data_IF_401190027701
#
_entry.id   IF_401190027701
#
_cell.length_a   1.000
_cell.length_b   1.000
_cell.length_c   1.000
_cell.angle_alpha   90.00
_cell.angle_beta   90.00
_cell.angle_gamma   90.00
#
_symmetry.space_group_name_H-M   'P 1'
#
loop_
_entity.id
_entity.type
_entity.pdbx_description
1 polymer ?
#
# COMPACT_ATOMS: atom_id res chain seq x y z
N UNK A 1 15.76 10.30 31.93
CA UNK A 1 15.84 10.47 30.58
C UNK A 1 15.77 9.28 29.88
N UNK A 2 16.15 9.60 28.25
CA UNK A 2 16.09 8.33 27.57
C UNK A 2 17.26 7.85 27.10
N UNK A 3 17.95 7.06 26.79
CA UNK A 3 19.27 6.61 25.87
C UNK A 3 18.96 6.80 24.75
N UNK A 4 20.09 6.48 23.68
CA UNK A 4 19.66 6.83 22.11
C UNK A 4 19.03 5.57 21.23
N UNK A 5 18.37 4.91 22.00
CA UNK A 5 17.80 3.69 21.76
C UNK A 5 16.68 3.78 22.41
N UNK A 6 16.07 4.80 22.31
CA UNK A 6 14.55 5.22 23.52
C UNK A 6 14.31 4.62 24.58
N UNK A 7 15.15 4.16 25.24
CA UNK A 7 15.11 2.87 26.64
C UNK A 7 14.94 4.19 27.67
N UNK A 8 14.50 4.33 28.78
CA UNK A 8 14.29 5.08 29.75
C UNK A 8 15.25 4.45 30.88
N UNK A 9 16.31 5.77 31.03
CA UNK A 9 17.39 5.54 31.70
C UNK A 9 17.17 6.61 33.18
N UNK A 10 18.18 6.39 33.88
CA UNK A 10 18.58 7.85 34.80
C UNK A 10 18.57 9.40 34.45
N UNK A 11 18.69 9.88 35.73
CA UNK A 11 18.86 11.47 35.31
C UNK A 11 19.90 11.86 34.11
N UNK A 12 19.43 12.90 32.99
CA UNK A 12 20.71 13.21 32.31
C UNK A 12 20.80 14.88 32.66
N UNK A 13 21.70 15.40 32.58
CA UNK A 13 22.32 16.74 32.29
C UNK A 13 22.08 17.86 31.28
N UNK A 14 21.49 16.65 29.82
CA UNK A 14 20.87 17.35 28.65
C UNK A 14 19.35 17.38 28.56
N UNK A 15 18.71 18.17 28.15
CA UNK A 15 17.14 18.21 28.28
C UNK A 15 16.91 19.07 26.66
N UNK A 16 15.93 18.34 26.05
CA UNK A 16 15.50 19.27 24.91
C UNK A 16 14.27 20.43 25.47
N UNK A 17 14.99 21.31 25.04
CA UNK A 17 14.26 22.60 26.07
C UNK A 17 13.20 23.85 24.83
N UNK A 18 11.99 24.03 24.99
CA UNK A 18 11.19 25.03 23.87
C UNK A 18 12.20 26.24 23.79
N UNK A 19 11.60 26.56 22.48
CA UNK A 19 12.59 28.30 21.90
C UNK A 19 12.36 29.17 22.68
N UNK A 20 11.31 29.41 23.77
CA UNK A 20 10.91 30.26 24.68
C UNK A 20 11.99 30.51 26.13
N UNK A 21 12.81 29.08 26.22
CA UNK A 21 13.34 28.71 27.38
C UNK A 21 14.92 29.00 26.71
N UNK A 22 15.20 28.74 25.31
CA UNK A 22 16.83 28.66 25.26
C UNK A 22 17.31 29.55 26.04
N UNK A 23 17.50 31.24 26.28
CA UNK A 23 18.20 31.98 26.76
C UNK A 23 18.24 31.22 28.38
N UNK A 24 17.64 30.50 29.09
CA UNK A 24 18.56 30.61 30.52
C UNK A 24 18.95 28.86 30.54
N UNK A 25 19.39 28.35 29.70
CA UNK A 25 20.33 27.14 29.21
C UNK A 25 21.40 27.53 27.88
N UNK A 26 22.67 26.67 28.24
CA UNK A 26 23.93 26.47 27.13
C UNK A 26 23.47 25.58 26.25
N UNK A 27 23.59 26.38 25.08
CA UNK A 27 22.69 25.75 24.00
C UNK A 27 24.01 24.37 23.36
N UNK A 28 23.37 23.09 23.01
CA UNK A 28 24.26 22.28 22.84
C UNK A 28 24.31 21.31 21.33
N UNK A 29 23.22 21.66 20.94
CA UNK A 29 22.69 21.49 19.59
C UNK A 29 21.62 22.25 19.50
N UNK A 30 21.47 23.04 18.03
CA UNK A 30 19.94 23.64 17.82
C UNK A 30 19.38 22.81 16.44
N UNK A 31 18.27 23.38 15.84
CA UNK A 31 17.61 22.88 15.01
C UNK A 31 18.45 22.72 13.58
N UNK A 32 19.38 24.32 13.46
CA UNK A 32 20.29 24.61 12.27
C UNK A 32 21.44 23.62 11.90
N UNK A 33 22.07 22.91 13.44
CA UNK A 33 23.08 22.35 13.52
C UNK A 33 22.44 20.61 12.82
N UNK A 34 21.10 20.20 13.33
CA UNK A 34 20.63 19.31 12.87
C UNK A 34 20.28 18.68 11.82
N UNK A 35 20.06 20.50 11.13
CA UNK A 35 19.40 20.21 9.75
C UNK A 35 20.71 20.19 8.63
N UNK A 36 21.83 20.66 9.02
CA UNK A 36 23.14 20.83 8.37
C UNK A 36 23.66 19.24 8.18
N UNK A 37 23.21 18.18 9.09
CA UNK A 37 23.82 16.83 9.14
C UNK A 37 22.65 15.86 8.81
N UNK A 38 21.68 16.59 8.15
CA UNK A 38 20.20 16.12 7.88
C UNK A 38 21.15 14.96 6.37
N UNK A 39 20.19 13.86 6.05
CA UNK A 39 20.67 13.47 4.37
C UNK A 39 20.23 14.14 3.40
N UNK A 40 20.49 13.87 2.15
CA UNK A 40 19.94 14.81 1.35
C UNK A 40 18.74 13.79 0.85
N UNK A 41 17.50 13.18 1.68
CA UNK A 41 16.52 13.23 1.41
C UNK A 41 16.13 13.25 0.20
N UNK A 42 15.12 12.23 -0.84
CA UNK A 42 14.95 12.51 -1.81
C UNK A 42 12.85 13.35 -1.51
N UNK A 43 12.76 14.20 -2.01
CA UNK A 43 11.63 14.41 -2.19
C UNK A 43 10.33 13.73 -2.47
N UNK A 44 9.25 13.57 -1.40
CA UNK A 44 7.85 13.12 -1.59
C UNK A 44 7.13 14.27 -1.79
N UNK A 45 6.56 14.15 -3.25
CA UNK A 45 5.68 15.02 -4.08
C UNK A 45 4.32 14.45 -3.99
N UNK A 46 3.10 15.26 -3.89
CA UNK A 46 1.79 15.05 -4.26
C UNK A 46 1.50 15.72 -4.91
N UNK A 47 1.10 15.73 -6.33
CA UNK A 47 0.28 16.12 -7.06
C UNK A 47 -0.43 16.27 -7.35
N UNK A 48 -1.38 17.70 -7.24
CA UNK A 48 -2.50 18.00 -7.38
C UNK A 48 -3.20 18.67 -8.73
N UNK A 49 -2.42 18.48 -9.82
CA UNK A 49 -2.99 18.91 -11.17
C UNK A 49 -4.37 18.68 -11.46
N UNK A 50 -4.84 17.63 -10.91
CA UNK A 50 -6.11 16.98 -10.99
C UNK A 50 -7.10 17.47 -10.37
N UNK A 51 -7.23 18.28 -9.30
CA UNK A 51 -8.19 18.71 -7.89
C UNK A 51 -9.46 19.01 -8.58
N UNK A 52 -9.17 20.02 -9.69
CA UNK A 52 -10.76 20.46 -9.96
C UNK A 52 -11.86 19.06 -11.15
N UNK A 53 -10.79 17.87 -11.26
CA UNK A 53 -11.66 16.95 -11.65
C UNK A 53 -12.23 16.06 -10.69
N UNK A 54 -11.99 16.59 -9.53
CA UNK A 54 -12.87 15.66 -8.37
C UNK A 54 -14.28 16.37 -7.84
N UNK A 55 -15.18 15.36 -7.48
CA UNK A 55 -16.45 15.80 -7.04
C UNK A 55 -15.81 16.23 -5.62
N UNK A 56 -17.23 17.19 -5.09
CA UNK A 56 -16.57 17.82 -3.44
C UNK A 56 -16.11 16.76 -2.55
N UNK A 57 -16.96 15.06 -2.58
CA UNK A 57 -16.69 14.20 -1.72
C UNK A 57 -15.19 13.45 -1.94
N UNK A 58 -14.75 13.58 -3.06
CA UNK A 58 -13.64 12.82 -3.22
C UNK A 58 -12.22 14.18 -3.02
N UNK A 59 -12.25 15.58 -3.53
CA UNK A 59 -11.58 16.33 -2.90
C UNK A 59 -11.48 16.40 -0.99
N UNK A 60 -12.46 16.32 -0.30
CA UNK A 60 -12.59 15.63 1.18
C UNK A 60 -11.73 14.79 1.39
N UNK A 61 -11.81 13.32 0.56
CA UNK A 61 -10.99 12.31 0.80
C UNK A 61 -9.61 12.87 0.94
N UNK A 62 -9.46 13.72 -0.68
CA UNK A 62 -7.39 13.55 -0.87
C UNK A 62 -7.45 15.03 0.34
N UNK A 63 -7.65 15.71 0.78
CA UNK A 63 -7.80 16.39 1.60
C UNK A 63 -7.35 15.55 3.34
N UNK A 64 -7.74 14.89 3.27
CA UNK A 64 -7.78 13.64 4.67
C UNK A 64 -6.78 13.11 4.29
N UNK A 65 -6.44 12.46 3.07
CA UNK A 65 -5.29 11.19 2.87
C UNK A 65 -4.35 12.22 3.20
N UNK A 66 -4.08 13.16 2.56
CA UNK A 66 -2.88 14.50 2.59
C UNK A 66 -2.58 14.96 4.02
N UNK A 67 -3.65 15.30 4.94
CA UNK A 67 -3.24 14.93 6.40
C UNK A 67 -2.92 14.19 7.13
N UNK A 68 -2.92 13.11 6.66
CA UNK A 68 -2.67 11.32 6.87
C UNK A 68 -1.29 11.40 6.32
N UNK A 69 -0.97 11.31 5.59
CA UNK A 69 0.37 11.79 4.66
C UNK A 69 1.29 12.40 5.25
N UNK A 70 0.68 13.55 5.95
CA UNK A 70 1.64 14.33 6.72
C UNK A 70 1.93 14.37 8.15
N UNK A 71 1.07 13.19 8.73
CA UNK A 71 1.29 12.43 10.08
C UNK A 71 2.19 11.17 9.92
N UNK A 72 2.05 10.34 8.87
CA UNK A 72 3.22 9.30 8.29
C UNK A 72 4.81 10.36 8.14
N UNK A 73 4.74 11.18 7.19
CA UNK A 73 6.25 12.02 7.22
C UNK A 73 6.31 12.35 8.46
N UNK A 74 5.90 13.22 9.14
CA UNK A 74 6.57 13.88 10.58
C UNK A 74 6.81 12.51 11.13
N UNK A 75 6.41 11.24 11.76
CA UNK A 75 6.95 10.23 12.05
C UNK A 75 7.76 9.75 11.69
N UNK A 76 8.12 9.15 10.11
CA UNK A 76 9.24 8.67 9.53
C UNK A 76 9.92 9.52 8.94
N UNK A 77 10.04 11.13 8.62
CA UNK A 77 10.72 11.67 7.76
C UNK A 77 10.86 12.92 8.09
N UNK A 78 11.80 13.61 7.43
CA UNK A 78 11.73 15.00 7.39
C UNK A 78 10.60 15.65 6.62
N UNK A 79 9.63 16.60 7.77
CA UNK A 79 8.47 17.19 7.05
C UNK A 79 9.27 18.36 5.61
N UNK A 80 9.62 19.33 5.50
CA UNK A 80 10.57 19.57 4.71
C UNK A 80 10.52 19.11 3.31
N UNK A 81 10.81 18.15 3.26
CA UNK A 81 11.08 16.71 1.93
C UNK A 81 9.48 16.56 1.67
N UNK A 82 8.71 16.85 2.14
CA UNK A 82 7.30 16.87 1.69
C UNK A 82 6.91 17.59 0.72
N UNK A 83 5.91 17.80 -0.19
CA UNK A 83 5.69 19.18 -1.33
C UNK A 83 4.72 18.53 -1.55
N UNK A 84 3.67 19.66 -1.58
CA UNK A 84 2.51 19.32 -2.00
C UNK A 84 2.18 20.50 -3.70
N UNK A 85 2.16 20.18 -4.54
CA UNK A 85 2.33 20.76 -5.92
C UNK A 85 0.82 21.42 -6.10
N UNK A 86 0.86 22.24 -7.50
CA UNK A 86 -0.64 22.51 -7.84
C UNK A 86 -1.86 22.93 -6.46
N UNK A 87 -0.98 23.41 -5.72
CA UNK A 87 -1.67 23.86 -4.33
C UNK A 87 -2.55 25.32 -5.08
N UNK A 88 -4.09 25.33 -4.79
CA UNK A 88 -5.11 26.32 -5.13
C UNK A 88 -5.70 26.57 -3.62
N UNK A 89 -6.38 27.96 -3.87
CA UNK A 89 -7.35 27.97 -2.57
C UNK A 89 -8.23 27.42 -2.26
N UNK A 90 -9.19 26.59 -3.02
CA UNK A 90 -9.89 25.79 -2.66
C UNK A 90 -9.08 24.68 -1.77
N UNK A 91 -8.22 23.86 -2.23
CA UNK A 91 -7.46 23.27 -1.43
C UNK A 91 -7.14 23.72 -0.26
N UNK A 92 -6.08 25.02 0.09
CA UNK A 92 -6.11 25.87 1.37
C UNK A 92 -6.94 25.99 2.57
N UNK A 93 -8.14 25.99 1.49
CA UNK A 93 -9.27 26.14 2.63
C UNK A 93 -10.19 24.85 3.13
N UNK A 94 -9.43 23.46 2.42
CA UNK A 94 -10.11 22.30 2.64
C UNK A 94 -9.62 21.54 3.49
N UNK A 95 -7.64 21.49 3.71
CA UNK A 95 -7.10 21.06 3.62
C UNK A 95 -6.83 21.33 5.01
N UNK A 96 -6.30 20.08 5.97
CA UNK A 96 -5.81 20.50 7.85
C UNK A 96 -4.37 20.23 7.78
N UNK A 97 -3.56 20.27 6.67
CA UNK A 97 -2.32 19.76 6.85
C UNK A 97 -1.74 21.33 7.19
N UNK A 98 -0.48 21.76 8.19
CA UNK A 98 0.13 22.79 8.75
C UNK A 98 1.20 22.96 7.28
N UNK A 99 0.51 23.77 6.00
CA UNK A 99 1.39 23.99 5.16
C UNK A 99 2.57 24.66 5.24
N UNK A 100 2.95 25.65 6.62
CA UNK A 100 3.83 26.42 7.19
C UNK A 100 4.96 25.14 7.36
N UNK A 101 4.76 23.44 7.59
CA UNK A 101 5.57 22.55 8.05
C UNK A 101 5.96 21.40 6.78
N UNK A 102 5.33 21.81 5.88
CA UNK A 102 5.84 21.55 4.56
C UNK A 102 5.99 22.25 3.40
N UNK A 103 6.24 21.80 1.90
CA UNK A 103 6.68 22.78 0.98
C UNK A 103 5.24 22.89 0.12
N UNK A 104 4.51 24.10 0.31
CA UNK A 104 3.14 23.87 -0.32
C UNK A 104 3.62 24.82 -1.98
N UNK A 105 3.09 24.13 -3.08
CA UNK A 105 3.74 24.95 -3.95
C UNK A 105 2.90 25.18 -5.11
N UNK A 106 2.08 26.52 -5.51
CA UNK A 106 1.02 26.86 -5.96
C UNK A 106 1.30 26.41 -7.89
N UNK A 107 2.75 26.69 -8.23
CA UNK A 107 2.82 25.94 -9.47
C UNK A 107 2.79 25.06 -9.80
N UNK A 108 3.28 24.33 -10.91
CA UNK A 108 3.45 23.26 -11.67
C UNK A 108 4.43 22.43 -10.70
N UNK A 109 4.15 21.13 -11.14
CA UNK A 109 5.55 20.05 -10.30
C UNK A 109 6.39 20.10 -11.17
N UNK A 110 6.47 19.94 -12.27
CA UNK A 110 7.45 20.61 -13.43
C UNK A 110 8.57 21.90 -12.98
N UNK A 111 7.98 22.93 -12.93
CA UNK A 111 8.12 24.17 -12.26
C UNK A 111 9.14 23.71 -10.85
N UNK A 112 8.47 23.18 -10.28
CA UNK A 112 8.77 22.91 -8.69
C UNK A 112 10.34 22.22 -8.91
N UNK A 113 10.26 21.02 -9.60
CA UNK A 113 11.11 20.35 -10.34
C UNK A 113 12.48 21.11 -10.33
N UNK A 114 12.45 21.68 -11.87
CA UNK A 114 13.11 22.61 -12.18
C UNK A 114 14.25 23.48 -10.69
N UNK A 115 13.11 24.24 -10.46
CA UNK A 115 13.75 24.81 -8.78
C UNK A 115 14.54 24.16 -8.48
N UNK A 116 14.51 22.62 -7.66
CA UNK A 116 15.03 21.87 -7.23
C UNK A 116 16.15 21.11 -8.02
N UNK A 117 16.60 21.39 -9.53
CA UNK A 117 17.56 21.16 -10.18
C UNK A 117 17.10 19.26 -10.41
N UNK A 118 15.91 19.12 -10.86
CA UNK A 118 15.20 17.46 -10.62
C UNK A 118 15.00 17.17 -11.46
N UNK A 119 15.46 16.61 -12.75
CA UNK A 119 15.43 16.54 -14.26
C UNK A 119 15.02 15.13 -14.59
N UNK A 120 14.47 14.43 -13.65
CA UNK A 120 14.27 12.33 -13.76
C UNK A 120 13.75 12.43 -12.25
N UNK A 121 12.78 11.34 -12.70
CA UNK A 121 11.32 11.51 -11.01
C UNK A 121 10.81 9.90 -11.37
N UNK A 122 10.75 9.82 -10.34
CA UNK A 122 9.83 8.20 -10.42
C UNK A 122 8.35 8.41 -9.93
N UNK A 123 7.68 8.49 -10.91
CA UNK A 123 6.22 8.32 -10.84
C UNK A 123 5.59 7.07 -10.23
N UNK A 124 4.48 6.98 -9.08
CA UNK A 124 4.04 5.84 -8.52
C UNK A 124 2.71 5.90 -9.50
N UNK A 125 2.54 4.60 -10.28
CA UNK A 125 1.53 4.64 -11.01
C UNK A 125 0.75 2.89 -10.74
N UNK A 126 -0.58 2.39 -10.86
CA UNK A 126 -0.56 1.53 -10.41
C UNK A 126 -0.59 0.57 -12.05
N UNK A 127 -1.02 1.33 -12.90
CA UNK A 127 -1.13 1.05 -14.25
C UNK A 127 0.24 0.86 -15.08
N UNK A 128 1.26 1.12 -14.63
CA UNK A 128 2.87 0.73 -15.09
C UNK A 128 3.17 -0.46 -15.24
N UNK A 129 3.93 -0.65 -16.12
CA UNK A 129 4.25 -1.79 -16.80
C UNK A 129 5.76 -2.20 -15.94
N UNK A 130 6.14 -1.01 -15.43
CA UNK A 130 8.22 -1.97 -14.80
C UNK A 130 7.48 -1.60 -13.43
N UNK A 131 8.04 -2.75 -12.17
CA UNK A 131 7.97 -2.61 -11.09
C UNK A 131 8.77 -1.71 -9.94
N UNK A 132 8.89 -0.85 -8.88
CA UNK A 132 9.36 -0.17 -8.46
C UNK A 132 10.63 -1.19 -7.74
N UNK A 133 11.57 -0.69 -8.09
CA UNK A 133 13.13 -1.67 -7.46
C UNK A 133 13.66 -0.60 -6.86
N UNK A 134 15.33 -1.35 -6.44
CA UNK A 134 15.85 -0.46 -5.31
C UNK A 134 16.60 0.44 -6.04
N UNK A 135 16.91 0.39 -7.31
CA UNK A 135 17.38 1.16 -7.91
C UNK A 135 16.80 2.15 -8.41
N UNK A 136 15.70 2.27 -8.90
CA UNK A 136 14.58 3.76 -8.34
C UNK A 136 14.53 4.27 -7.24
N UNK A 137 14.71 3.88 -6.18
CA UNK A 137 14.74 4.05 -4.74
C UNK A 137 15.99 5.70 -4.61
N UNK A 138 17.04 5.32 -6.05
CA UNK A 138 18.42 6.37 -5.80
C UNK A 138 17.68 7.59 -6.56
N UNK A 139 16.57 7.94 -6.93
CA UNK A 139 15.87 9.21 -7.52
C UNK A 139 15.74 9.68 -6.48
N UNK A 140 15.70 11.11 -6.76
CA UNK A 140 15.58 12.35 -5.76
C UNK A 140 14.61 13.02 -5.45
N UNK A 141 13.64 12.25 -6.31
CA UNK A 141 12.05 12.93 -6.25
C UNK A 141 10.98 11.28 -6.19
N UNK A 142 9.85 11.52 -5.72
CA UNK A 142 9.29 10.48 -5.89
C UNK A 142 7.48 11.11 -6.21
N UNK A 143 6.46 10.84 -7.12
CA UNK A 143 5.86 11.09 -6.90
C UNK A 143 4.80 10.51 -6.91
N UNK A 144 3.80 10.44 -6.28
CA UNK A 144 2.32 10.35 -6.04
C UNK A 144 1.43 11.41 -6.59
N UNK A 145 0.24 10.48 -7.52
CA UNK A 145 -0.79 11.05 -8.13
C UNK A 145 -2.01 11.71 -6.51
N UNK A 146 -2.41 12.78 -6.79
CA UNK A 146 -3.57 13.40 -5.92
C UNK A 146 -5.11 12.43 -6.38
N UNK A 147 -5.02 11.95 -7.21
CA UNK A 147 -5.93 11.12 -8.02
C UNK A 147 -6.38 9.54 -7.37
N UNK A 148 -7.37 8.97 -7.22
CA UNK A 148 -7.11 7.42 -7.39
C UNK A 148 -7.62 6.55 -8.57
N UNK A 149 -6.91 6.05 -9.19
CA UNK A 149 -7.16 5.49 -10.19
C UNK A 149 -7.70 3.79 -10.48
N UNK A 150 -8.43 3.74 -9.39
CA UNK A 150 -9.55 2.22 -8.78
C UNK A 150 -10.55 2.34 -9.48
N UNK A 151 -11.32 3.29 -10.05
CA UNK A 151 -12.74 3.23 -10.52
C UNK A 151 -13.03 3.96 -11.32
N UNK A 152 -13.71 3.21 -12.14
CA UNK A 152 -14.53 4.09 -13.69
C UNK A 152 -13.66 5.03 -14.34
N UNK A 153 -14.19 6.34 -14.89
CA UNK A 153 -13.43 6.66 -15.98
C UNK A 153 -12.39 7.83 -16.04
N UNK A 154 -11.78 7.39 -14.76
CA UNK A 154 -10.46 7.90 -14.38
C UNK A 154 -9.38 6.92 -14.23
N UNK A 155 -9.38 5.77 -14.77
CA UNK A 155 -8.08 5.60 -15.07
C UNK A 155 -7.80 5.99 -16.16
N UNK A 156 -6.35 5.66 -15.55
CA UNK A 156 -5.14 5.96 -16.45
C UNK A 156 -4.90 7.69 -16.34
N UNK A 157 -5.55 8.43 -15.37
CA UNK A 157 -5.04 9.97 -15.04
C UNK A 157 -3.80 10.22 -14.00
N UNK A 158 -3.54 9.43 -13.47
CA UNK A 158 -1.64 9.22 -13.08
C UNK A 158 -0.85 9.17 -14.41
N UNK A 159 -1.13 8.17 -15.28
CA UNK A 159 0.06 8.47 -16.85
C UNK A 159 0.02 9.31 -17.25
N UNK A 160 -1.54 10.03 -17.47
CA UNK A 160 -1.12 11.61 -17.92
C UNK A 160 -0.58 12.94 -17.05
N UNK A 161 -0.51 12.83 -15.52
CA UNK A 161 0.84 13.07 -14.97
C UNK A 161 2.37 13.06 -15.75
N UNK A 162 2.75 11.71 -16.06
CA UNK A 162 3.67 11.56 -16.19
C UNK A 162 3.79 12.11 -17.90
N UNK A 163 2.99 11.85 -18.79
CA UNK A 163 2.98 12.66 -20.02
C UNK A 163 2.84 14.06 -20.05
N UNK A 164 2.78 14.98 -19.17
CA UNK A 164 2.67 16.41 -18.94
C UNK A 164 3.96 16.80 -18.60
N UNK A 165 4.59 15.92 -17.62
CA UNK A 165 6.40 16.23 -17.19
C UNK A 165 7.08 15.63 -18.03
N UNK A 166 7.01 14.82 -18.98
CA UNK A 166 7.84 14.55 -20.04
C UNK A 166 7.43 15.69 -21.51
N UNK A 167 6.80 16.68 -21.27
CA UNK A 167 6.56 17.30 -22.16
C UNK A 167 6.92 18.39 -22.20
N UNK A 168 7.31 18.58 -20.78
CA UNK A 168 7.99 19.84 -20.15
C UNK A 168 9.79 19.49 -19.89
N UNK A 169 9.85 18.41 -19.92
CA UNK A 169 11.13 18.11 -20.59
C UNK A 169 11.94 17.02 -19.20
N UNK A 170 11.07 16.52 -18.30
CA UNK A 170 11.12 15.83 -17.22
C UNK A 170 11.37 14.56 -17.33
N UNK A 171 12.26 13.92 -17.33
CA UNK A 171 12.23 12.25 -17.40
C UNK A 171 11.80 11.27 -16.68
N UNK A 172 10.13 10.42 -16.55
CA UNK A 172 9.61 10.07 -15.81
C UNK A 172 10.39 8.82 -15.66
N UNK A 173 10.36 8.02 -14.50
CA UNK A 173 10.29 6.39 -14.36
C UNK A 173 9.13 6.30 -13.88
N UNK A 174 8.33 5.41 -14.71
CA UNK A 174 6.54 4.97 -14.28
C UNK A 174 6.84 3.83 -13.58
N UNK A 175 6.03 3.68 -12.24
CA UNK A 175 6.68 2.12 -11.13
C UNK A 175 5.77 2.04 -10.56
N UNK A 176 4.64 1.06 -10.90
CA UNK A 176 3.82 0.17 -10.01
C UNK A 176 4.91 -0.38 -8.71
N UNK A 177 4.00 -0.22 -7.66
CA UNK A 177 3.69 -1.10 -6.22
C UNK A 177 3.32 -2.09 -6.45
N UNK A 178 3.98 -3.78 -6.26
CA UNK A 178 3.53 -4.77 -6.37
C UNK A 178 3.42 -5.89 -4.75
N UNK A 179 2.40 -6.73 -4.80
CA UNK A 179 2.11 -7.62 -3.43
C UNK A 179 2.68 -9.07 -4.34
N UNK A 180 3.63 -9.33 -4.38
CA UNK A 180 4.37 -11.18 -5.33
C UNK A 180 3.43 -10.99 -7.07
N UNK A 181 4.02 -9.74 -7.59
CA UNK A 181 3.81 -9.67 -8.64
C UNK A 181 2.09 -9.17 -9.01
N UNK A 182 1.46 -8.93 -8.24
CA UNK A 182 0.25 -8.22 -8.17
C UNK A 182 -0.22 -6.91 -8.03
N UNK A 183 -1.07 -6.40 -8.17
CA UNK A 183 -1.49 -5.08 -7.31
C UNK A 183 -2.32 -5.22 -6.68
N UNK A 184 -3.44 -6.25 -6.81
CA UNK A 184 -4.13 -6.94 -5.91
C UNK A 184 -3.64 -6.81 -4.05
N UNK A 185 -4.21 -6.49 -3.56
CA UNK A 185 -4.23 -6.31 -1.66
C UNK A 185 -2.81 -5.54 -1.72
N UNK A 186 -2.65 -4.13 -2.57
CA UNK A 186 -1.61 -2.85 -2.27
C UNK A 186 -2.67 -2.26 -1.84
N UNK A 187 -2.13 -1.53 -0.65
CA UNK A 187 -3.20 0.04 -0.41
C UNK A 187 -3.48 0.61 -1.43
N UNK A 188 -4.04 1.58 -1.92
CA UNK A 188 -4.27 2.83 -2.59
C UNK A 188 -4.72 4.35 -2.33
N UNK A 189 -4.28 3.90 -0.95
CA UNK A 189 -4.22 5.50 -0.53
C UNK A 189 -3.22 6.63 -0.32
N UNK A 190 -2.87 7.84 -0.69
CA UNK A 190 -2.02 8.36 -0.66
C UNK A 190 -0.92 8.28 0.21
N UNK A 191 -1.41 8.00 1.63
CA UNK A 191 -0.50 8.18 2.40
C UNK A 191 0.16 7.02 2.92
N UNK A 192 -0.62 5.85 2.70
CA UNK A 192 -0.45 4.27 2.68
C UNK A 192 0.65 4.21 1.84
N UNK A 193 0.75 4.47 0.55
CA UNK A 193 1.66 4.48 -0.70
C UNK A 193 2.55 5.48 -0.09
N UNK A 194 2.62 6.96 0.78
CA UNK A 194 3.44 7.73 1.21
C UNK A 194 4.47 6.73 1.56
N UNK A 195 3.81 5.95 2.91
CA UNK A 195 4.32 5.01 4.07
C UNK A 195 5.56 3.57 3.64
N UNK A 196 4.71 2.97 2.32
CA UNK A 196 5.76 2.24 2.16
C UNK A 196 6.73 2.61 0.96
N UNK A 197 7.07 3.48 0.57
CA UNK A 197 7.56 3.96 -0.18
C UNK A 197 8.93 4.80 0.62
N UNK A 198 8.26 5.23 2.01
CA UNK A 198 9.40 5.44 3.13
C UNK A 198 10.16 4.50 3.78
N UNK A 199 9.27 3.21 4.17
CA UNK A 199 9.65 2.35 4.60
C UNK A 199 10.79 1.85 3.31
N UNK A 200 10.45 1.32 2.17
CA UNK A 200 11.91 1.07 1.35
C UNK A 200 12.73 1.81 1.24
N UNK A 201 12.39 3.34 1.02
CA UNK A 201 14.01 4.18 1.58
C UNK A 201 14.62 3.82 2.69
N UNK A 202 13.92 3.47 3.51
CA UNK A 202 14.96 3.16 4.70
C UNK A 202 15.17 1.71 4.81
N UNK A 203 15.10 0.69 3.54
CA UNK A 203 15.50 -0.23 3.53
C UNK A 203 14.68 -1.24 3.86
N UNK A 204 13.52 -1.62 3.68
CA UNK A 204 12.46 -2.57 4.04
C UNK A 204 12.04 -2.87 2.55
N UNK A 205 11.87 -4.79 2.44
CA UNK A 205 11.81 -4.81 1.22
C UNK A 205 10.10 -4.73 0.97
N UNK A 206 9.89 -4.48 -0.44
CA UNK A 206 8.18 -4.31 -0.64
C UNK A 206 7.31 -4.66 -0.35
N UNK A 207 7.44 -6.37 0.02
CA UNK A 207 5.91 -6.85 0.95
C UNK A 207 6.49 -6.62 2.39
N UNK A 208 7.68 -6.58 2.76
CA UNK A 208 7.45 -5.86 4.12
C UNK A 208 6.56 -4.88 4.63
N UNK A 209 6.87 -3.60 3.85
CA UNK A 209 6.40 -2.04 3.76
C UNK A 209 4.90 -2.46 3.36
N UNK A 210 4.34 -3.27 2.07
CA UNK A 210 2.82 -2.93 1.80
C UNK A 210 2.27 -3.33 3.32
N UNK A 211 2.57 -5.09 3.86
CA UNK A 211 2.29 -5.47 4.74
C UNK A 211 2.03 -4.65 6.09
N UNK A 212 3.32 -4.15 6.28
CA UNK A 212 2.95 -3.02 7.43
C UNK A 212 1.47 -2.04 7.35
N UNK A 213 1.28 -1.91 6.78
CA UNK A 213 0.37 -0.77 6.02
C UNK A 213 -1.02 -1.37 5.59
N UNK A 214 -1.17 -2.87 5.49
CA UNK A 214 -1.80 -3.48 5.03
C UNK A 214 -3.02 -3.80 5.94
N UNK A 215 -4.73 -3.25 5.08
CA UNK A 215 -5.94 -3.30 5.90
C UNK A 215 -6.58 -4.30 5.42
N UNK A 216 -7.15 -4.68 6.19
CA UNK A 216 -7.92 -5.90 6.44
C UNK A 216 -8.72 -6.41 5.24
N UNK A 217 -9.23 -5.55 4.64
CA UNK A 217 -10.15 -5.23 3.03
C UNK A 217 -9.21 -5.18 2.30
N UNK A 218 -7.95 -4.91 2.25
CA UNK A 218 -7.05 -5.25 0.97
C UNK A 218 -6.66 -6.84 1.05
N UNK A 219 -6.24 -6.98 2.14
CA UNK A 219 -5.85 -8.75 2.26
C UNK A 219 -6.74 -9.58 1.61
N UNK A 220 -8.18 -8.64 2.40
CA UNK A 220 -9.51 -10.25 1.44
C UNK A 220 -9.69 -9.95 0.45
N UNK A 221 -9.26 -8.64 -0.70
CA UNK A 221 -9.28 -8.52 -2.03
C UNK A 221 -8.15 -9.87 -2.51
N UNK A 222 -7.20 -10.02 -2.48
CA UNK A 222 -5.98 -10.73 -2.62
C UNK A 222 -6.65 -12.22 -2.49
N UNK A 223 -7.46 -12.22 -1.17
CA UNK A 223 -8.10 -13.47 -0.71
C UNK A 223 -8.72 -13.88 -2.34
N UNK A 224 -9.52 -13.51 -2.50
CA UNK A 224 -10.50 -13.59 -3.36
C UNK A 224 -9.69 -13.69 -4.81
N UNK A 225 -8.69 -13.77 -5.23
CA UNK A 225 -7.99 -14.04 -5.87
C UNK A 225 -7.19 -15.03 -5.84
N UNK A 226 -6.41 -15.46 -4.91
CA UNK A 226 -5.61 -16.28 -4.64
C UNK A 226 -6.50 -17.81 -4.04
N UNK A 227 -7.55 -18.07 -3.41
CA UNK A 227 -8.29 -18.97 -2.80
C UNK A 227 -8.67 -19.55 -3.95
N UNK A 228 -9.54 -18.80 -4.98
CA UNK A 228 -9.99 -19.69 -6.29
C UNK A 228 -8.67 -20.92 -7.17
N UNK A 229 -7.84 -20.45 -7.56
CA UNK A 229 -6.40 -20.82 -7.97
C UNK A 229 -6.30 -22.33 -7.64
N UNK A 230 -6.87 -22.68 -6.22
CA UNK A 230 -6.34 -23.81 -5.66
C UNK A 230 -7.26 -24.87 -5.06
N UNK A 231 -8.86 -24.48 -5.68
CA UNK A 231 -10.28 -24.85 -5.50
C UNK A 231 -10.40 -26.24 -6.27
N UNK A 232 -10.63 -27.28 -5.61
CA UNK A 232 -11.19 -28.87 -6.13
C UNK A 232 -12.65 -28.52 -6.26
N UNK A 233 -13.22 -28.91 -7.42
CA UNK A 233 -14.80 -29.25 -7.65
C UNK A 233 -14.59 -31.06 -7.34
N UNK A 234 -16.16 -31.11 -6.52
CA UNK A 234 -16.55 -32.05 -6.25
C UNK A 234 -17.87 -31.92 -6.60
N UNK A 235 -18.56 -32.75 -7.46
CA UNK A 235 -19.44 -33.35 -8.02
C UNK A 235 -20.28 -34.52 -6.97
N UNK A 236 -21.28 -34.36 -5.57
CA UNK A 236 -21.45 -35.32 -4.55
C UNK A 236 -22.83 -35.19 -4.97
N UNK A 237 -23.69 -36.33 -5.20
CA UNK A 237 -25.24 -36.40 -5.56
C UNK A 237 -25.51 -35.32 -6.77
N UNK A 238 -25.24 -35.08 -7.93
CA UNK A 238 -25.33 -33.67 -9.07
C UNK A 238 -25.33 -32.62 -8.35
N UNK A 239 -25.15 -32.54 -6.65
CA UNK A 239 -23.87 -31.37 -6.55
C UNK A 239 -22.79 -30.86 -6.59
N UNK A 240 -22.32 -29.60 -6.90
CA UNK A 240 -21.22 -29.42 -7.34
C UNK A 240 -20.80 -28.85 -5.48
N UNK A 241 -19.67 -29.12 -5.20
CA UNK A 241 -18.43 -28.28 -4.04
C UNK A 241 -17.33 -27.55 -4.51
N UNK A 242 -17.39 -26.58 -4.30
CA UNK A 242 -16.18 -25.91 -4.29
C UNK A 242 -15.37 -26.12 -2.70
N UNK A 243 -14.26 -26.88 -3.05
CA UNK A 243 -13.41 -27.38 -1.52
C UNK A 243 -11.81 -26.88 -2.01
N UNK A 244 -11.75 -26.20 -0.41
CA UNK A 244 -9.87 -25.70 -0.76
C UNK A 244 -9.55 -26.98 0.49
N UNK A 245 -7.97 -26.79 0.74
CA UNK A 245 -7.31 -27.68 1.67
C UNK A 245 -7.78 -26.48 3.19
N UNK A 246 -8.12 -26.61 4.07
CA UNK A 246 -7.62 -25.50 5.53
C UNK A 246 -6.35 -25.25 5.60
N UNK A 247 -5.48 -25.84 5.36
CA UNK A 247 -4.16 -25.49 5.15
C UNK A 247 -3.14 -24.45 4.29
N UNK A 248 -4.01 -24.56 3.32
CA UNK A 248 -4.02 -22.95 2.90
C UNK A 248 -4.24 -21.64 3.61
N UNK A 249 -4.91 -21.50 4.75
CA UNK A 249 -4.81 -20.42 5.55
C UNK A 249 -3.26 -20.13 6.33
N UNK A 250 -2.53 -21.24 6.68
CA UNK A 250 -1.37 -21.69 6.93
C UNK A 250 -0.30 -20.49 6.30
N UNK A 251 -0.70 -21.24 5.04
CA UNK A 251 0.37 -20.85 3.68
C UNK A 251 0.17 -19.08 3.51
N UNK A 252 -1.17 -18.79 3.39
CA UNK A 252 -1.59 -17.50 2.69
C UNK A 252 -1.22 -16.65 4.18
N UNK A 253 -0.98 -16.49 5.24
CA UNK A 253 -0.88 -15.97 6.99
C UNK A 253 0.18 -15.43 6.77
N UNK A 254 1.49 -16.26 6.29
CA UNK A 254 2.71 -16.38 6.18
C UNK A 254 3.12 -14.96 5.38
N UNK A 255 2.32 -14.61 4.36
CA UNK A 255 2.64 -13.29 3.51
C UNK A 255 1.54 -12.66 3.16
N UNK A 256 0.44 -12.95 3.83
CA UNK A 256 -0.97 -11.42 3.69
C UNK A 256 -1.24 -11.32 5.18
N UNK A 257 -1.36 -10.06 5.44
CA UNK A 257 -2.49 -9.65 7.08
C UNK A 257 -3.27 -10.13 6.81
N UNK A 258 -4.07 -11.25 7.04
CA UNK A 258 -5.33 -11.86 7.52
C UNK A 258 -5.61 -12.73 8.49
N UNK A 259 -6.74 -12.97 9.32
CA UNK A 259 -7.05 -13.25 10.43
C UNK A 259 -8.14 -14.69 9.86
N UNK A 260 -8.22 -15.91 10.75
CA UNK A 260 -8.61 -16.92 10.24
C UNK A 260 -10.26 -16.09 9.72
N UNK A 261 -10.68 -15.62 10.55
CA UNK A 261 -12.14 -14.73 10.19
C UNK A 261 -12.29 -14.21 8.86
N UNK A 262 -11.08 -13.69 8.55
CA UNK A 262 -11.35 -13.12 6.87
C UNK A 262 -11.48 -14.01 5.83
N UNK A 263 -10.73 -15.42 6.54
CA UNK A 263 -10.20 -16.34 5.25
C UNK A 263 -11.68 -16.93 5.20
N UNK A 264 -12.21 -17.25 6.26
CA UNK A 264 -13.96 -18.00 6.34
C UNK A 264 -14.95 -16.99 6.00
N UNK A 265 -14.95 -15.63 5.62
CA UNK A 265 -15.49 -14.68 5.19
C UNK A 265 -15.86 -15.03 3.77
N UNK A 266 -14.07 -15.22 2.76
CA UNK A 266 -14.26 -14.79 1.67
C UNK A 266 -14.92 -16.12 1.37
N UNK A 267 -14.12 -17.26 1.99
CA UNK A 267 -14.60 -18.69 1.61
C UNK A 267 -16.47 -18.88 1.68
N UNK A 268 -17.08 -18.24 2.35
CA UNK A 268 -18.57 -18.14 2.20
C UNK A 268 -19.24 -17.29 1.22
N UNK A 269 -18.36 -15.98 0.91
CA UNK A 269 -18.79 -14.87 -0.40
C UNK A 269 -18.70 -15.73 -1.52
N UNK A 270 -17.76 -16.67 -1.61
CA UNK A 270 -17.55 -17.72 -2.69
C UNK A 270 -18.09 -18.46 -2.74
N UNK A 271 -18.72 -19.08 -2.11
CA UNK A 271 -19.58 -20.13 -2.02
C UNK A 271 -18.89 -21.40 -1.66
N UNK A 272 -17.54 -21.19 -1.14
CA UNK A 272 -16.17 -22.53 -1.05
C UNK A 272 -16.54 -23.50 0.25
N UNK A 273 -16.27 -24.02 0.64
CA UNK A 273 -15.73 -24.90 1.91
C UNK A 273 -14.41 -25.25 2.03
N UNK A 274 -13.66 -24.89 3.31
CA UNK A 274 -12.30 -25.52 3.75
C UNK A 274 -12.47 -26.56 4.12
N UNK A 275 -11.76 -28.00 3.81
CA UNK A 275 -11.19 -29.44 4.78
C UNK A 275 -10.00 -29.22 4.55
N UNK A 276 -9.33 -30.06 5.94
CA UNK A 276 -8.58 -31.12 6.44
C UNK A 276 -7.92 -31.81 5.21
N UNK A 277 -6.50 -31.75 4.51
CA UNK A 277 -5.94 -32.75 3.91
C UNK A 277 -6.07 -33.54 4.30
N UNK A 278 -6.17 -34.60 5.06
CA UNK A 278 -6.52 -35.98 5.42
C UNK A 278 -8.06 -35.98 4.77
N UNK A 279 -8.91 -35.02 5.17
CA UNK A 279 -10.35 -35.48 4.10
C UNK A 279 -10.54 -35.42 2.82
N UNK A 280 -9.76 -34.23 2.40
CA UNK A 280 -9.59 -34.44 0.97
C UNK A 280 -9.31 -35.64 0.25
N UNK A 281 -7.80 -35.74 1.24
CA UNK A 281 -7.06 -37.32 0.56
C UNK A 281 -7.91 -38.85 0.23
N UNK A 282 -8.88 -38.15 1.70
CA UNK A 282 -10.23 -39.45 1.48
C UNK A 282 -11.26 -39.02 0.32
N UNK A 283 -11.33 -38.02 0.66
CA UNK A 283 -12.63 -37.63 -0.85
C UNK A 283 -11.90 -38.27 -2.50
N UNK A 284 -10.47 -37.90 -2.38
CA UNK A 284 -9.77 -38.16 -3.60
C UNK A 284 -9.69 -39.37 -4.01
N UNK A 285 -9.50 -40.09 -2.94
CA UNK A 285 -9.39 -41.88 -3.37
C UNK A 285 -10.90 -42.52 -3.67
N UNK A 286 -12.17 -42.08 -3.33
CA UNK A 286 -13.13 -42.35 -3.37
C UNK A 286 -14.12 -41.56 -4.69
N UNK A 287 -13.31 -40.29 -4.89
CA UNK A 287 -13.83 -40.09 -6.60
C UNK A 287 -13.04 -40.80 -7.84
N UNK A 288 -14.00 -40.15 -8.73
CA UNK A 288 -13.39 -40.51 -9.48
C UNK A 288 -13.16 -39.06 -10.90
N UNK A 289 -12.24 -38.99 -11.15
CA UNK A 289 -11.69 -37.31 -11.54
C UNK A 289 -12.36 -37.55 -13.55
N UNK A 290 -13.09 -36.27 -13.82
CA UNK A 290 -13.46 -36.28 -15.14
C UNK A 290 -13.39 -34.83 -15.78
N UNK A 291 -12.90 -35.00 -17.05
CA UNK A 291 -12.87 -33.66 -17.27
C UNK A 291 -13.89 -32.88 -17.98
N UNK A 292 -14.06 -31.74 -17.88
CA UNK A 292 -15.31 -30.74 -18.30
C UNK A 292 -14.28 -29.75 -19.30
N UNK A 293 -15.46 -28.45 -19.68
CA UNK A 293 -14.93 -27.45 -20.00
C UNK A 293 -14.68 -26.26 -18.60
N UNK A 294 -14.57 -26.75 -17.73
CA UNK A 294 -13.55 -26.16 -16.50
C UNK A 294 -12.70 -26.45 -15.89
N UNK A 295 -12.20 -27.32 -16.60
CA UNK A 295 -10.62 -28.04 -15.90
C UNK A 295 -10.97 -29.31 -15.06
N UNK A 296 -11.95 -29.46 -14.89
CA UNK A 296 -12.25 -31.41 -14.61
C UNK A 296 -13.26 -30.91 -12.80
N UNK A 297 -13.73 -32.34 -13.12
CA UNK A 297 -14.58 -32.00 -11.67
C UNK A 297 -14.15 -33.73 -11.16
N UNK A 298 -13.70 -33.88 -9.73
CA UNK A 298 -14.13 -35.36 -9.04
C UNK A 298 -14.97 -35.58 -8.68
N UNK A 299 -15.97 -37.17 -9.43
CA UNK A 299 -17.52 -37.09 -9.20
C UNK A 299 -17.56 -38.43 -7.63
N UNK A 300 -18.17 -38.05 -7.12
CA UNK A 300 -18.96 -39.16 -6.13
C UNK A 300 -19.83 -39.95 -6.10
N UNK A 301 -20.24 -41.09 -6.68
CA UNK A 301 -21.25 -41.96 -6.73
C UNK A 301 -21.37 -42.82 -5.42
N UNK A 302 -22.77 -42.28 -5.05
CA UNK A 302 -23.26 -42.84 -3.86
C UNK A 302 -22.90 -44.43 -3.84
N UNK A 303 -23.09 -44.96 -5.24
CA UNK A 303 -22.62 -46.61 -4.91
C UNK A 303 -21.51 -46.50 -3.77
N UNK A 304 -20.87 -46.20 -3.29
CA UNK A 304 -19.55 -46.36 -2.95
C UNK A 304 -20.04 -45.68 -1.61
N UNK A 305 -20.91 -44.81 -1.54
CA UNK A 305 -20.98 -43.80 0.27
C UNK A 305 -21.40 -44.32 1.23
N UNK A 306 -21.46 -45.48 1.29
CA UNK A 306 -21.93 -46.09 2.64
C UNK A 306 -20.17 -45.89 3.59
N UNK A 307 -19.90 -44.91 3.62
CA UNK A 307 -18.20 -44.81 4.37
C UNK A 307 -18.49 -43.36 4.75
N UNK A 308 -19.17 -42.61 4.16
CA UNK A 308 -19.34 -41.02 4.31
C UNK A 308 -20.65 -40.54 6.15
N UNK A 309 -21.00 -41.95 6.47
CA UNK A 309 -21.39 -41.55 7.87
C UNK A 309 -20.01 -42.13 8.62
N UNK A 310 -19.71 -40.53 9.31
CA UNK A 310 -19.74 -40.58 10.75
C UNK A 310 -18.89 -38.80 11.18
N UNK A 311 -19.87 -38.23 11.99
CA UNK A 311 -19.64 -37.00 12.56
C UNK A 311 -20.54 -35.98 12.67
N UNK A 312 -21.73 -36.23 12.65
CA UNK A 312 -21.82 -35.13 13.46
C UNK A 312 -21.01 -34.15 14.55
#
# INVERSE_FOLDING_TARGET
>A
SWDLNGKKVGPSKYAYVRPCFVEKFKVIVDGSEIAKRLPDYPWIIVDLTFWNRHIPKEKDKVALQLRETYAVVRRMYYPRRFAITWVNEEFKKKNKVPLEKVVSYEGSTADFLREKGITRVVLLDPNAEEVLSREDLQERAFIIGGIVDMKGDKKGTTAKIGEVLEKEGIDVLRRKIVLRGDIVGVPDRINHIAEILLRMLYGEDMEKAILAVQAPTHARWRLRKEIPKRKIRYLIDGKLYLVVEKELYDELKQWLNIRWEDFVKVLRETGMVALERRRIHHLNKISVFRFDKSGGKRVILLKRAALLCYNC
#
